data_IF_658025895837
#
_entry.id   IF_658025895837
#
_cell.length_a   1.000
_cell.length_b   1.000
_cell.length_c   1.000
_cell.angle_alpha   90.00
_cell.angle_beta   90.00
_cell.angle_gamma   90.00
#
_symmetry.space_group_name_H-M   'P 1'
#
loop_
_entity.id
_entity.type
_entity.pdbx_description
1 polymer ?
#
# COMPACT_ATOMS: atom_id res chain seq x y z
N UNK A 1 -15.68 11.17 15.72
CA UNK A 1 -14.15 11.80 16.03
C UNK A 1 -13.78 11.55 14.48
N UNK A 2 -13.01 12.87 14.02
CA UNK A 2 -12.16 12.96 12.59
C UNK A 2 -10.97 12.89 12.89
N UNK A 3 -10.87 11.60 11.52
CA UNK A 3 -9.47 10.78 11.29
C UNK A 3 -8.89 11.39 9.98
N UNK A 4 -7.88 11.63 9.76
CA UNK A 4 -7.06 12.47 8.09
C UNK A 4 -6.09 11.19 8.22
N UNK A 5 -6.08 10.34 6.97
CA UNK A 5 -5.19 9.47 6.90
C UNK A 5 -4.29 10.06 5.66
N UNK A 6 -3.02 9.64 6.09
CA UNK A 6 -1.86 9.71 5.22
C UNK A 6 -1.56 8.49 4.40
N UNK A 7 -1.23 8.54 3.09
CA UNK A 7 -0.75 7.37 3.03
C UNK A 7 0.36 7.69 2.10
N UNK A 8 1.45 6.80 2.14
CA UNK A 8 2.66 6.46 1.20
C UNK A 8 2.53 5.56 0.17
N UNK A 9 1.74 6.90 -1.08
CA UNK A 9 1.21 5.34 -2.30
C UNK A 9 2.53 4.63 -3.20
N UNK A 10 3.94 5.52 -2.86
CA UNK A 10 5.02 4.43 -3.43
C UNK A 10 4.75 2.94 -2.78
N UNK A 11 5.00 3.00 -0.98
CA UNK A 11 4.93 2.14 -0.46
C UNK A 11 3.82 1.36 -0.79
N UNK A 12 2.56 1.65 -0.80
CA UNK A 12 1.41 1.04 -1.10
C UNK A 12 1.27 0.47 -2.65
N UNK A 13 1.56 1.06 -3.28
CA UNK A 13 2.01 0.41 -5.11
C UNK A 13 2.93 -0.75 -4.69
N UNK A 14 4.18 -0.66 -4.07
CA UNK A 14 5.10 -1.94 -4.34
C UNK A 14 4.65 -3.04 -3.21
N UNK A 15 3.55 -2.81 -1.95
CA UNK A 15 2.71 -3.48 -1.78
C UNK A 15 1.90 -4.37 -1.95
N UNK A 16 1.12 -4.20 -3.06
CA UNK A 16 0.30 -4.65 -3.77
C UNK A 16 0.41 -5.13 -4.90
N UNK A 17 1.34 -4.35 -5.73
CA UNK A 17 2.00 -4.96 -7.52
C UNK A 17 3.50 -5.08 -7.37
N UNK A 18 3.99 -4.86 -6.63
CA UNK A 18 5.62 -5.29 -7.16
C UNK A 18 5.90 -6.72 -5.83
N UNK A 19 5.34 -6.90 -5.12
CA UNK A 19 5.78 -8.44 -4.18
C UNK A 19 5.75 -9.96 -5.28
N UNK A 20 7.05 -10.01 -5.96
CA UNK A 20 7.23 -11.31 -6.39
C UNK A 20 8.00 -11.95 -5.64
N UNK A 21 8.06 -12.18 -4.57
CA UNK A 21 8.52 -12.76 -3.39
C UNK A 21 7.49 -14.20 -2.88
N UNK A 22 7.97 -15.39 -2.27
CA UNK A 22 7.04 -16.41 -2.21
C UNK A 22 6.23 -16.13 -0.90
N UNK A 23 6.25 -14.78 -0.36
CA UNK A 23 5.80 -15.00 1.29
C UNK A 23 4.71 -13.72 0.89
N UNK A 24 4.27 -13.63 -0.05
CA UNK A 24 3.49 -12.34 -0.28
C UNK A 24 1.62 -12.58 -0.17
N UNK A 25 0.79 -12.33 1.03
CA UNK A 25 -0.41 -12.76 1.48
C UNK A 25 -1.16 -12.58 -0.12
N UNK A 26 -0.97 -11.70 -0.63
CA UNK A 26 -2.32 -11.14 -2.11
C UNK A 26 -1.73 -12.67 -3.28
N UNK A 27 -0.25 -12.95 -3.28
CA UNK A 27 -0.03 -13.40 -3.89
C UNK A 27 -0.61 -15.20 -3.70
N UNK A 28 -0.37 -15.44 -2.44
CA UNK A 28 -1.17 -16.81 -1.95
C UNK A 28 -2.63 -16.86 -1.78
N UNK A 29 -3.34 -15.59 -1.60
CA UNK A 29 -4.70 -15.57 -1.74
C UNK A 29 -5.42 -16.03 -3.08
N UNK A 30 -4.66 -14.94 -4.31
CA UNK A 30 -5.11 -14.34 -5.46
C UNK A 30 -4.77 -15.07 -6.75
N UNK A 31 -3.25 -15.76 -6.15
CA UNK A 31 -2.32 -16.37 -7.50
C UNK A 31 -1.76 -15.05 -8.42
N UNK A 32 -0.99 -15.36 -8.65
CA UNK A 32 0.58 -14.65 -9.56
C UNK A 32 -0.43 -13.59 -10.47
N UNK A 33 -0.33 -12.60 -10.74
CA UNK A 33 -0.91 -11.54 -11.76
C UNK A 33 -2.40 -11.02 -11.69
N UNK A 34 -2.92 -11.51 -10.20
CA UNK A 34 -3.82 -10.84 -9.43
C UNK A 34 -4.74 -10.11 -10.18
N UNK A 35 -3.67 -8.56 -10.01
CA UNK A 35 -4.14 -7.74 -10.97
C UNK A 35 -5.08 -7.72 -12.18
N UNK A 36 -4.58 -9.01 -12.87
CA UNK A 36 -5.56 -9.60 -14.47
C UNK A 36 -7.09 -9.38 -13.90
N UNK A 37 -7.47 -10.32 -12.85
CA UNK A 37 -8.56 -10.74 -12.80
C UNK A 37 -9.15 -10.14 -11.17
N UNK A 38 -8.73 -9.46 -10.67
CA UNK A 38 -9.04 -8.84 -9.23
C UNK A 38 -8.82 -7.22 -9.88
N UNK A 39 -9.29 -6.10 -9.31
CA UNK A 39 -9.15 -4.31 -8.78
C UNK A 39 -9.26 -4.78 -7.25
N UNK A 40 -8.40 -3.24 -6.64
CA UNK A 40 -7.97 -2.82 -5.63
C UNK A 40 -9.33 -2.16 -5.38
N UNK A 41 -10.92 -2.43 -4.30
CA UNK A 41 -11.44 -1.12 -4.06
C UNK A 41 -11.00 -0.17 -3.06
N UNK A 42 -9.88 0.74 -3.59
CA UNK A 42 -9.48 1.74 -3.19
C UNK A 42 -10.13 2.96 -1.65
N UNK A 43 -11.66 2.91 -2.15
CA UNK A 43 -12.43 3.39 -1.36
C UNK A 43 -12.90 2.79 -0.33
N UNK A 44 -12.33 1.46 0.03
CA UNK A 44 -12.56 0.68 1.63
C UNK A 44 -11.72 0.95 2.24
N UNK A 45 -10.14 1.53 1.70
CA UNK A 45 -9.34 1.58 2.59
C UNK A 45 -9.87 2.75 3.96
N UNK A 46 -10.30 4.23 3.68
CA UNK A 46 -10.81 5.10 4.54
C UNK A 46 -11.64 4.90 5.37
N UNK A 47 -12.47 3.50 4.77
CA UNK A 47 -14.14 2.78 5.74
C UNK A 47 -13.40 1.90 6.62
N UNK A 48 -12.21 0.91 6.25
CA UNK A 48 -11.48 0.60 6.81
C UNK A 48 -10.99 0.50 8.36
N UNK A 49 -10.26 2.08 7.99
CA UNK A 49 -9.10 2.55 8.92
C UNK A 49 -10.48 3.30 10.19
N UNK A 50 -11.28 4.25 9.50
CA UNK A 50 -12.70 4.79 10.39
C UNK A 50 -13.32 3.47 11.44
N UNK A 51 -13.17 2.14 10.21
CA UNK A 51 -14.19 0.87 11.24
C UNK A 51 -13.40 0.46 12.29
N UNK A 52 -12.20 0.35 11.75
CA UNK A 52 -10.76 -0.28 12.88
C UNK A 52 -10.82 0.82 13.97
N UNK A 53 -10.68 1.82 13.69
CA UNK A 53 -10.46 2.64 15.01
C UNK A 53 -11.68 2.81 15.79
N UNK A 54 -12.52 2.40 15.13
CA UNK A 54 -14.00 3.15 16.17
C UNK A 54 -14.08 1.92 16.82
N UNK A 55 -13.67 0.34 16.32
CA UNK A 55 -13.65 -0.73 17.28
C UNK A 55 -13.30 -0.73 18.43
N UNK A 56 -11.31 -0.28 18.07
CA UNK A 56 -10.48 0.02 19.04
C UNK A 56 -11.12 1.11 20.26
N UNK A 57 -11.24 1.95 19.79
CA UNK A 57 -11.95 3.25 20.51
C UNK A 57 -13.07 2.56 21.96
N UNK A 58 -14.26 1.47 21.07
CA UNK A 58 -15.22 0.86 21.94
C UNK A 58 -14.86 0.15 22.64
N UNK A 59 -13.24 -0.87 22.63
CA UNK A 59 -12.79 -1.86 23.19
C UNK A 59 -12.47 -1.66 24.60
N UNK A 60 -11.72 -0.06 24.19
CA UNK A 60 -11.24 0.84 25.11
C UNK A 60 -12.33 1.37 26.23
N UNK A 61 -13.21 1.43 25.91
CA UNK A 61 -14.79 2.20 26.18
C UNK A 61 -14.33 3.70 26.24
N UNK A 62 -13.58 4.16 25.15
CA UNK A 62 -13.28 5.21 25.50
C UNK A 62 -13.85 6.27 24.84
N UNK A 63 -14.93 5.99 23.56
CA UNK A 63 -16.01 6.65 23.11
C UNK A 63 -17.02 5.78 22.69
N UNK A 64 -18.09 6.11 22.28
CA UNK A 64 -19.26 5.74 21.35
C UNK A 64 -19.55 6.28 20.13
N UNK A 65 -18.85 7.76 20.01
CA UNK A 65 -19.05 8.57 18.96
C UNK A 65 -18.73 8.16 17.57
N UNK A 66 -19.29 7.95 16.19
CA UNK A 66 -18.49 7.66 15.09
C UNK A 66 -17.22 8.03 15.11
N UNK A 67 -16.68 7.28 13.89
CA UNK A 67 -15.36 7.85 13.58
C UNK A 67 -15.26 8.33 11.85
N UNK A 68 -14.88 9.31 11.65
CA UNK A 68 -15.33 9.53 10.20
C UNK A 68 -14.17 10.05 9.69
N UNK A 69 -13.94 9.56 8.97
CA UNK A 69 -12.37 9.98 7.77
C UNK A 69 -12.60 10.86 6.84
N UNK A 70 -12.56 12.13 7.30
CA UNK A 70 -13.26 13.26 6.56
C UNK A 70 -11.95 13.54 5.41
N UNK A 71 -10.68 13.06 4.94
CA UNK A 71 -9.61 13.37 4.34
C UNK A 71 -8.63 11.92 4.07
N UNK A 72 -8.37 11.65 2.83
CA UNK A 72 -7.40 10.73 2.66
C UNK A 72 -6.10 11.50 1.59
N UNK A 73 -4.95 11.66 1.98
CA UNK A 73 -3.67 12.41 1.34
C UNK A 73 -3.03 11.36 1.18
N UNK A 74 -2.51 11.09 -0.47
CA UNK A 74 -1.65 10.29 -0.84
C UNK A 74 -0.36 10.67 -1.19
N UNK A 75 0.88 10.24 -1.12
CA UNK A 75 2.42 11.17 -1.82
C UNK A 75 2.48 10.20 -2.41
N UNK A 76 2.85 10.37 -3.23
CA UNK A 76 4.47 9.38 -4.26
C UNK A 76 4.93 10.29 -4.88
N UNK A 77 5.55 9.41 -5.73
CA UNK A 77 6.29 10.02 -6.58
C UNK A 77 6.78 9.60 -8.15
N UNK A 78 6.78 9.80 -9.16
CA UNK A 78 7.05 8.99 -10.47
C UNK A 78 8.17 9.34 -10.87
N UNK A 79 8.92 8.51 -11.92
CA UNK A 79 9.96 9.02 -12.77
C UNK A 79 8.83 9.73 -13.76
N UNK A 80 9.84 10.82 -14.68
CA UNK A 80 9.79 11.19 -15.57
C UNK A 80 9.02 10.12 -16.62
N UNK A 81 9.74 9.17 -17.06
CA UNK A 81 9.90 7.91 -18.05
C UNK A 81 8.73 7.22 -17.78
N UNK A 82 8.14 7.19 -16.60
CA UNK A 82 6.87 6.48 -16.11
C UNK A 82 5.99 6.25 -17.22
N UNK A 83 5.86 5.07 -18.01
CA UNK A 83 4.87 4.56 -18.81
C UNK A 83 3.24 5.35 -18.13
N UNK A 84 2.33 6.51 -19.33
CA UNK A 84 1.32 6.63 -18.60
C UNK A 84 0.28 5.49 -18.44
N UNK A 85 0.22 4.30 -18.86
CA UNK A 85 -0.57 3.16 -18.93
C UNK A 85 0.04 2.20 -17.65
N UNK A 86 1.24 2.54 -16.96
CA UNK A 86 1.48 1.53 -15.73
C UNK A 86 0.00 1.33 -14.72
N UNK A 87 0.71 0.54 -14.08
CA UNK A 87 -0.53 -0.47 -13.28
C UNK A 87 -0.14 1.16 -11.76
N UNK A 88 1.22 1.69 -11.75
CA UNK A 88 1.28 2.88 -10.74
C UNK A 88 0.43 4.11 -11.43
N UNK A 89 0.31 4.17 -12.84
CA UNK A 89 -0.07 5.35 -13.00
C UNK A 89 -1.64 4.91 -13.07
N UNK A 90 -2.28 4.12 -13.67
CA UNK A 90 -3.50 3.52 -12.95
C UNK A 90 -3.81 3.43 -11.63
N UNK A 91 -3.37 3.29 -10.78
CA UNK A 91 -3.45 3.15 -9.55
C UNK A 91 -3.89 4.84 -9.24
N UNK A 92 -2.87 5.60 -8.89
CA UNK A 92 -3.18 6.87 -8.59
C UNK A 92 -4.61 7.56 -9.21
N UNK A 93 -4.49 7.75 -10.65
CA UNK A 93 -5.38 8.27 -11.25
C UNK A 93 -6.91 7.39 -10.58
N UNK A 94 -7.16 6.48 -10.58
CA UNK A 94 -8.42 5.56 -9.88
C UNK A 94 -8.45 6.39 -8.69
N UNK A 95 -7.37 6.55 -7.94
CA UNK A 95 -7.53 7.11 -6.36
C UNK A 95 -8.39 8.48 -6.25
N UNK A 96 -7.52 9.57 -7.26
CA UNK A 96 -7.42 10.77 -7.47
C UNK A 96 -9.47 10.76 -8.18
N UNK A 97 -9.57 10.04 -9.06
CA UNK A 97 -11.38 9.77 -9.29
C UNK A 97 -12.52 9.65 -8.10
N UNK A 98 -11.35 8.60 -7.49
CA UNK A 98 -12.46 8.83 -5.56
C UNK A 98 -12.14 9.47 -4.90
N UNK A 99 -11.69 10.43 -4.79
CA UNK A 99 -11.55 11.99 -4.27
C UNK A 99 -10.39 12.28 -3.09
N UNK A 100 -9.55 11.09 -3.47
CA UNK A 100 -8.54 10.96 -2.28
C UNK A 100 -7.53 12.60 -3.11
N UNK A 101 -7.14 12.84 -2.27
CA UNK A 101 -5.74 14.12 -2.26
C UNK A 101 -4.14 13.68 -2.72
N UNK A 102 -4.70 13.37 -3.96
CA UNK A 102 -3.08 12.28 -4.47
C UNK A 102 -2.05 13.99 -4.81
N UNK A 103 -1.07 13.63 -3.83
CA UNK A 103 0.75 14.29 -4.30
C UNK A 103 1.67 13.88 -5.15
N UNK A 104 1.12 13.83 -6.22
CA UNK A 104 2.44 12.92 -7.23
C UNK A 104 3.62 14.03 -7.53
N UNK A 105 4.55 13.81 -7.17
CA UNK A 105 5.71 14.60 -7.64
C UNK A 105 6.86 13.69 -8.75
N UNK A 106 7.06 14.37 -9.91
CA UNK A 106 7.67 14.10 -10.88
C UNK A 106 9.43 14.19 -10.30
N UNK A 107 10.23 13.00 -10.34
CA UNK A 107 11.64 12.95 -10.03
C UNK A 107 12.62 12.48 -11.05
N UNK A 108 13.35 14.00 -11.06
CA UNK A 108 14.72 13.68 -12.11
C UNK A 108 15.65 13.17 -11.63
N UNK A 109 15.85 11.44 -12.03
CA UNK A 109 17.15 10.88 -11.05
C UNK A 109 16.60 10.29 -10.05
N UNK A 110 17.81 9.46 -8.99
CA UNK A 110 17.71 9.23 -7.50
C UNK A 110 16.96 9.98 -6.52
N UNK A 111 15.86 10.93 -6.49
CA UNK A 111 15.41 11.52 -5.32
C UNK A 111 13.79 10.75 -4.86
N UNK A 112 13.79 9.86 -4.34
CA UNK A 112 12.87 8.98 -3.78
C UNK A 112 12.92 9.73 -1.96
N UNK A 113 13.78 10.37 -1.68
CA UNK A 113 13.32 10.89 -0.29
C UNK A 113 12.15 12.30 -0.14
N UNK A 114 12.08 13.20 -1.26
CA UNK A 114 11.36 13.81 -1.46
C UNK A 114 9.56 13.92 -1.08
N UNK A 115 9.35 12.65 -1.02
CA UNK A 115 8.21 12.02 -0.35
C UNK A 115 7.75 12.29 0.63
N UNK A 116 8.77 11.53 1.20
CA UNK A 116 8.92 11.20 2.85
C UNK A 116 8.72 12.65 3.49
N UNK A 117 9.23 13.42 3.66
CA UNK A 117 9.58 14.99 4.21
C UNK A 117 8.11 15.64 3.69
N UNK A 118 7.92 15.02 2.07
CA UNK A 118 6.26 16.33 2.12
C UNK A 118 5.03 15.23 2.84
N UNK A 119 5.34 14.34 2.97
CA UNK A 119 4.27 13.33 4.14
C UNK A 119 4.74 13.90 5.73
N UNK A 120 5.72 13.83 6.24
CA UNK A 120 6.18 14.30 7.18
C UNK A 120 5.57 15.86 7.68
N UNK A 121 6.23 16.42 6.94
CA UNK A 121 5.30 18.00 6.97
C UNK A 121 4.39 18.46 6.74
N UNK A 122 3.13 17.39 5.98
CA UNK A 122 1.94 17.97 6.32
C UNK A 122 1.47 16.98 7.48
N UNK A 123 1.60 15.81 7.71
CA UNK A 123 1.14 15.55 9.29
C UNK A 123 1.78 16.52 10.71
N UNK A 124 3.24 16.80 10.14
CA UNK A 124 3.16 17.49 11.06
C UNK A 124 2.14 19.62 11.51
N UNK A 125 2.19 19.70 9.89
CA UNK A 125 1.22 21.11 9.65
C UNK A 125 -0.25 20.32 10.05
N UNK A 126 -1.25 19.46 9.69
CA UNK A 126 -2.07 18.96 10.51
C UNK A 126 -2.51 18.88 11.84
N UNK A 127 -1.45 18.20 12.58
CA UNK A 127 -1.20 18.26 13.85
C UNK A 127 -1.43 19.38 14.33
N UNK A 128 -1.33 20.62 13.95
CA UNK A 128 -1.49 21.90 14.71
C UNK A 128 -2.82 21.86 14.45
N UNK A 129 -3.61 21.58 13.31
CA UNK A 129 -5.09 21.84 13.15
C UNK A 129 -5.89 21.35 14.03
N UNK A 130 -6.91 21.81 15.08
CA UNK A 130 -7.95 21.75 15.53
C UNK A 130 -8.53 20.49 15.30
N UNK A 131 -8.75 19.34 16.28
CA UNK A 131 -10.12 18.76 15.44
C UNK A 131 -9.72 17.19 14.68
N UNK A 132 -8.48 17.16 14.58
CA UNK A 132 -7.51 16.26 13.37
C UNK A 132 -6.99 15.11 14.35
N UNK A 133 -7.43 13.58 14.12
CA UNK A 133 -6.80 12.65 14.17
C UNK A 133 -6.08 12.08 13.21
N UNK A 134 -4.84 11.61 13.41
CA UNK A 134 -3.77 11.97 12.27
C UNK A 134 -3.53 9.97 11.89
N UNK A 135 -3.69 9.45 11.54
CA UNK A 135 -3.26 8.18 10.80
C UNK A 135 -2.68 7.83 9.63
N UNK A 136 -1.82 7.00 9.91
CA UNK A 136 -0.75 7.14 9.36
C UNK A 136 -0.03 5.65 8.51
N UNK A 137 0.24 5.57 7.52
CA UNK A 137 0.84 4.34 6.61
C UNK A 137 2.31 4.19 6.04
N UNK A 138 3.16 3.12 6.41
CA UNK A 138 4.53 2.78 6.51
C UNK A 138 4.57 1.43 6.00
N UNK A 139 5.41 0.64 5.84
CA UNK A 139 7.14 1.42 4.88
C UNK A 139 7.38 -0.24 4.00
N UNK A 140 8.12 -0.29 2.81
CA UNK A 140 8.66 -1.00 1.89
C UNK A 140 9.16 -2.18 1.91
N UNK A 141 9.68 -2.73 0.83
CA UNK A 141 10.16 -3.65 0.95
C UNK A 141 11.24 -4.42 1.81
N UNK A 142 11.04 -5.45 1.78
CA UNK A 142 12.04 -6.81 2.82
C UNK A 142 13.45 -6.28 2.87
N UNK A 143 13.88 -5.98 1.58
CA UNK A 143 15.68 -5.78 1.31
C UNK A 143 16.09 -4.85 1.26
N UNK A 144 15.32 -3.02 1.20
CA UNK A 144 16.34 -2.36 0.63
C UNK A 144 16.21 -1.51 1.55
N UNK A 145 14.54 -1.00 1.94
CA UNK A 145 14.53 0.44 2.84
C UNK A 145 13.41 -0.22 4.20
N UNK A 146 13.60 0.09 5.65
CA UNK A 146 13.43 -0.51 6.77
C UNK A 146 12.95 1.54 7.44
N UNK A 147 12.14 2.08 6.02
CA UNK A 147 11.69 3.49 6.87
C UNK A 147 11.39 4.05 8.12
N UNK A 148 12.31 4.36 9.10
CA UNK A 148 11.90 4.52 10.50
C UNK A 148 11.63 6.41 10.63
N UNK A 149 11.92 7.00 9.32
CA UNK A 149 12.23 8.06 9.18
C UNK A 149 10.64 9.14 9.31
N UNK A 150 9.43 8.13 9.50
CA UNK A 150 8.71 8.82 10.26
C UNK A 150 8.35 8.96 11.73
N UNK A 151 9.49 7.91 12.31
CA UNK A 151 9.11 7.87 14.23
C UNK A 151 9.22 9.08 14.58
N UNK A 152 10.02 10.10 14.11
CA UNK A 152 9.86 11.09 14.46
C UNK A 152 8.43 11.91 14.35
N UNK A 153 8.28 12.16 13.30
CA UNK A 153 7.41 12.56 12.91
C UNK A 153 5.90 11.97 13.62
N UNK A 154 5.88 10.83 13.91
CA UNK A 154 4.71 10.42 14.74
C UNK A 154 4.59 10.41 15.73
N UNK A 155 6.22 10.75 16.58
CA UNK A 155 6.27 11.39 18.05
C UNK A 155 5.98 13.08 18.62
N UNK A 156 6.49 13.44 17.28
CA UNK A 156 5.95 15.21 17.50
C UNK A 156 4.35 15.29 16.97
N UNK A 157 3.78 14.36 16.57
CA UNK A 157 2.38 14.39 16.30
C UNK A 157 1.72 13.92 17.56
N UNK A 158 2.13 13.32 18.55
CA UNK A 158 1.73 13.20 19.80
C UNK A 158 1.91 13.53 20.55
N UNK A 159 3.63 14.24 20.37
CA UNK A 159 3.37 15.86 21.75
C UNK A 159 2.34 16.77 21.27
N UNK A 160 2.03 17.19 20.00
CA UNK A 160 1.09 17.94 19.74
C UNK A 160 -0.35 17.76 20.38
N UNK A 161 -0.47 16.64 20.81
CA UNK A 161 -1.73 16.06 21.64
C UNK A 161 -2.66 15.59 20.48
N UNK A 162 -2.18 15.16 19.43
CA UNK A 162 -2.65 14.25 18.60
C UNK A 162 -2.69 12.69 18.68
N UNK A 163 -3.47 11.99 18.15
CA UNK A 163 -3.31 10.90 18.60
C UNK A 163 -3.26 9.68 17.41
N UNK A 164 -1.72 8.70 17.55
CA UNK A 164 -1.73 8.26 15.94
C UNK A 164 -1.58 7.14 16.21
N UNK A 165 -2.38 6.43 14.47
CA UNK A 165 -2.53 5.30 14.61
C UNK A 165 -1.60 4.64 12.94
N UNK A 166 -1.40 3.41 13.19
CA UNK A 166 -0.44 2.50 11.66
C UNK A 166 -1.33 1.95 11.28
N UNK A 167 -1.70 2.02 9.88
CA UNK A 167 -2.20 0.70 9.26
C UNK A 167 -0.93 0.56 7.78
N UNK A 168 -0.81 -1.00 7.90
CA UNK A 168 0.53 -1.90 7.27
C UNK A 168 -0.35 -2.97 6.89
N UNK A 169 0.60 -3.35 5.80
CA UNK A 169 0.96 -5.27 5.63
C UNK A 169 2.06 -5.85 6.61
N UNK A 170 1.58 -6.74 7.11
CA UNK A 170 2.25 -7.91 8.32
C UNK A 170 3.82 -8.19 7.69
N UNK A 171 3.89 -8.42 6.37
CA UNK A 171 5.30 -8.30 5.75
C UNK A 171 6.35 -7.36 5.44
N UNK A 172 5.64 -6.02 5.34
CA UNK A 172 6.73 -4.92 5.86
C UNK A 172 6.66 -3.95 6.41
N UNK A 173 5.68 -4.36 7.45
CA UNK A 173 5.80 -3.37 8.57
C UNK A 173 7.06 -3.58 9.38
N UNK A 174 7.85 -2.54 9.78
CA UNK A 174 9.16 -2.21 10.22
C UNK A 174 8.75 -2.59 11.66
N UNK A 175 9.76 -3.68 12.56
CA UNK A 175 9.56 -4.25 13.79
C UNK A 175 10.06 -2.67 14.34
N UNK A 176 10.83 -1.85 14.54
CA UNK A 176 10.95 -0.61 15.15
C UNK A 176 9.47 -0.16 15.92
N UNK A 177 8.54 -0.34 14.46
CA UNK A 177 6.99 0.68 14.98
C UNK A 177 6.66 -0.47 15.72
N UNK A 178 6.95 -1.51 15.47
CA UNK A 178 6.04 -2.43 16.22
C UNK A 178 6.05 -2.40 18.11
N UNK A 179 7.20 -2.27 18.20
CA UNK A 179 8.23 -1.61 19.74
C UNK A 179 7.39 -1.07 20.68
N UNK A 180 6.72 -1.50 21.45
CA UNK A 180 5.73 -0.69 22.44
C UNK A 180 6.85 0.16 23.00
N UNK A 181 7.87 0.02 23.39
CA UNK A 181 8.82 0.89 23.70
C UNK A 181 8.98 1.95 22.57
N UNK A 182 9.15 1.87 21.86
CA UNK A 182 9.15 2.92 20.51
C UNK A 182 7.88 4.36 20.75
N UNK A 183 6.77 4.01 21.81
CA UNK A 183 5.99 5.09 21.61
C UNK A 183 5.11 5.88 20.43
N UNK A 184 4.84 5.31 19.30
CA UNK A 184 5.08 5.84 18.39
C UNK A 184 3.35 5.87 17.90
N UNK A 185 2.78 5.01 18.63
CA UNK A 185 1.19 5.10 18.50
C UNK A 185 0.61 4.66 19.59
N UNK A 186 -0.59 5.38 19.50
CA UNK A 186 -2.26 5.00 20.81
C UNK A 186 -3.27 4.27 20.35
N UNK A 187 -2.99 3.32 18.97
CA UNK A 187 -3.68 2.84 18.71
C UNK A 187 -2.58 1.07 18.16
N UNK A 188 -3.47 -0.09 18.25
CA UNK A 188 -3.06 -1.28 17.78
C UNK A 188 -3.18 -1.03 15.79
N UNK A 189 -1.82 -1.69 15.88
CA UNK A 189 -1.74 -1.64 14.30
C UNK A 189 -2.58 -2.61 13.13
N UNK A 190 -2.95 -2.11 12.13
CA UNK A 190 -4.76 -1.62 10.88
C UNK A 190 -3.82 -2.48 10.01
N UNK A 191 -4.08 -3.89 10.12
CA UNK A 191 -3.37 -5.06 9.09
C UNK A 191 -4.32 -4.64 7.95
N UNK A 192 -3.77 -4.32 6.66
CA UNK A 192 -4.49 -4.42 5.35
C UNK A 192 -4.71 -5.45 5.10
N UNK A 193 -3.90 -6.57 5.48
CA UNK A 193 -4.67 -8.54 4.88
C UNK A 193 -5.61 -8.96 5.87
N UNK A 194 -5.89 -7.98 6.56
CA UNK A 194 -7.13 -8.49 7.29
C UNK A 194 -8.84 -8.90 6.83
N UNK A 195 -8.47 -7.42 5.78
CA UNK A 195 -9.56 -7.14 5.09
C UNK A 195 -9.30 -7.16 3.91
N UNK A 196 -8.80 -8.86 3.33
CA UNK A 196 -8.43 -8.66 2.17
C UNK A 196 -9.76 -8.98 1.18
N UNK A 197 -10.53 -9.68 2.06
CA UNK A 197 -12.07 -9.56 1.08
C UNK A 197 -12.88 -8.19 0.77
N UNK A 198 -12.34 -7.67 1.80
CA UNK A 198 -13.31 -6.17 1.35
C UNK A 198 -12.46 -5.25 0.63
N UNK A 199 -10.88 -5.16 0.36
CA UNK A 199 -10.45 -4.65 -0.65
C UNK A 199 -10.17 -5.25 -1.76
N UNK A 200 -10.44 -6.42 -2.10
CA UNK A 200 -9.91 -7.42 -3.58
C UNK A 200 -11.76 -7.26 -4.13
N UNK A 201 -11.78 -6.95 -5.25
CA UNK A 201 -13.54 -7.53 -5.88
C UNK A 201 -12.48 -8.08 -7.31
N UNK A 202 -13.53 -9.22 -7.75
CA UNK A 202 -13.19 -10.06 -9.36
C UNK A 202 -13.87 -9.40 -10.17
N UNK A 203 -13.08 -9.26 -10.67
CA UNK A 203 -13.40 -8.42 -12.29
C UNK A 203 -14.06 -9.32 -13.22
N UNK A 204 -15.77 -8.78 -13.86
CA UNK A 204 -16.57 -9.81 -14.00
C UNK A 204 -16.20 -9.28 -15.63
N UNK A 205 -15.70 -10.25 -16.10
CA UNK A 205 -15.79 -10.32 -17.62
C UNK A 205 -14.16 -9.53 -18.56
N UNK A 206 -13.38 -9.70 -18.13
CA UNK A 206 -12.00 -9.35 -18.64
C UNK A 206 -11.82 -10.86 -19.62
N UNK A 207 -12.28 -10.47 -20.70
CA UNK A 207 -11.94 -11.30 -22.05
C UNK A 207 -10.40 -12.16 -22.23
N UNK A 208 -10.44 -13.50 -22.53
CA UNK A 208 -9.06 -14.34 -22.69
C UNK A 208 -8.24 -13.65 -23.66
N UNK A 209 -8.61 -12.80 -24.62
CA UNK A 209 -7.73 -11.77 -25.41
C UNK A 209 -6.36 -10.82 -25.03
N UNK A 210 -6.07 -10.47 -23.43
CA UNK A 210 -5.53 -9.68 -23.20
C UNK A 210 -3.93 -9.97 -23.49
N UNK A 211 -3.03 -9.46 -24.26
CA UNK A 211 -1.73 -10.04 -24.42
C UNK A 211 -1.19 -10.37 -22.77
N UNK A 212 -0.28 -11.71 -22.97
CA UNK A 212 0.00 -11.65 -22.28
C UNK A 212 1.42 -10.97 -21.42
N UNK A 213 1.69 -10.43 -20.65
CA UNK A 213 2.41 -9.55 -20.10
C UNK A 213 4.12 -10.28 -20.24
N UNK A 214 4.81 -9.59 -20.77
CA UNK A 214 6.35 -10.12 -21.06
C UNK A 214 6.95 -10.92 -19.84
N UNK A 215 6.65 -10.39 -18.13
CA UNK A 215 7.04 -10.69 -17.43
C UNK A 215 6.35 -12.14 -16.52
N UNK A 216 5.30 -11.97 -17.28
CA UNK A 216 4.71 -13.30 -17.22
C UNK A 216 4.66 -15.14 -17.89
N UNK A 217 5.51 -14.23 -19.45
CA UNK A 217 5.99 -15.41 -20.46
C UNK A 217 7.09 -15.28 -20.15
N UNK A 218 7.67 -14.73 -19.35
CA UNK A 218 9.55 -14.77 -18.86
C UNK A 218 9.16 -15.78 -17.28
N UNK A 219 8.48 -15.83 -16.13
CA UNK A 219 7.84 -16.75 -15.03
C UNK A 219 7.81 -17.91 -16.10
N UNK A 220 6.71 -18.48 -16.52
CA UNK A 220 6.28 -19.44 -17.42
C UNK A 220 7.83 -20.09 -18.21
N UNK A 221 8.76 -19.23 -19.04
CA UNK A 221 9.77 -19.83 -19.16
C UNK A 221 10.88 -20.20 -18.35
N UNK A 222 11.07 -19.55 -17.43
CA UNK A 222 12.03 -19.58 -16.21
C UNK A 222 11.50 -21.06 -15.63
N UNK A 223 10.13 -21.35 -14.92
CA UNK A 223 9.20 -22.49 -14.65
C UNK A 223 9.28 -23.66 -15.34
N UNK A 224 9.46 -23.67 -16.62
CA UNK A 224 9.48 -24.72 -17.52
C UNK A 224 10.92 -25.37 -17.63
N UNK A 225 11.77 -23.80 -17.63
CA UNK A 225 12.99 -24.59 -17.64
C UNK A 225 14.16 -24.63 -16.68
N UNK A 226 13.23 -24.83 -15.49
CA UNK A 226 13.98 -25.08 -13.84
C UNK A 226 12.94 -26.41 -14.07
N UNK A 227 11.90 -26.55 -14.37
CA UNK A 227 11.45 -28.34 -14.49
C UNK A 227 12.49 -29.45 -15.34
N UNK A 228 12.56 -28.63 -16.37
CA UNK A 228 12.73 -29.99 -17.55
C UNK A 228 14.93 -29.66 -17.70
N UNK A 229 15.43 -28.66 -16.59
CA UNK A 229 16.54 -29.03 -16.36
C UNK A 229 17.61 -28.23 -17.44
N UNK A 230 17.23 -26.71 -17.59
CA UNK A 230 18.17 -25.75 -19.07
C UNK A 230 18.05 -26.04 -20.23
N UNK A 231 17.89 -27.14 -20.77
CA UNK A 231 18.36 -27.62 -21.97
C UNK A 231 17.13 -27.57 -22.51
N UNK A 232 16.29 -27.54 -22.70
CA UNK A 232 15.00 -27.33 -23.56
C UNK A 232 14.93 -26.23 -24.93
N UNK A 233 14.41 -27.03 -26.09
CA UNK A 233 14.57 -26.70 -27.17
C UNK A 233 13.45 -25.47 -27.39
N UNK A 234 13.64 -24.36 -28.21
CA UNK A 234 12.48 -23.33 -28.59
C UNK A 234 11.32 -24.23 -29.35
N UNK A 235 11.65 -25.29 -29.28
CA UNK A 235 10.43 -25.90 -30.23
C UNK A 235 9.90 -26.67 -29.23
N UNK A 236 10.09 -27.44 -28.22
CA UNK A 236 9.55 -27.69 -27.31
C UNK A 236 9.02 -26.45 -26.39
N UNK A 237 9.69 -25.63 -25.67
CA UNK A 237 8.76 -24.64 -25.15
C UNK A 237 7.49 -24.65 -25.97
N UNK A 238 7.86 -23.65 -27.18
CA UNK A 238 6.40 -23.71 -28.14
C UNK A 238 5.68 -24.46 -27.85
N UNK A 239 5.52 -25.61 -27.53
CA UNK A 239 4.50 -26.66 -27.64
C UNK A 239 3.76 -27.33 -26.05
N UNK A 240 4.79 -26.27 -24.89
CA UNK A 240 4.59 -26.15 -23.45
C UNK A 240 3.73 -24.78 -23.26
N UNK A 241 3.71 -23.99 -24.28
CA UNK A 241 2.81 -23.03 -24.15
C UNK A 241 1.67 -22.74 -25.22
N UNK A 242 1.61 -23.67 -25.67
CA UNK A 242 0.20 -23.37 -26.82
C UNK A 242 -0.52 -24.27 -25.74
#
# INVERSE_FOLDING_TARGET
LQVQVFVDGTWLYYSFFARTTRNCEIRSKLGAYWYRDYKVLWERIPVIVGRAIQEQLQAQQQTDRFVEVYRTTVFSSLRQDTDPESLRMRMFTQMQRLNFDVHLSVTTGLQEKCIDIALAVDMLHYATVPGAYVHFQCDELPHIYRDKDFMPAMLRTREKGKRVGLCSMRNSCNRALLDPAAHTMDFGVIWLDDYFDELFEKQRGRMENSPMPADMLCEMVAGILEKHGSAMSSRLLGRELQ
#
